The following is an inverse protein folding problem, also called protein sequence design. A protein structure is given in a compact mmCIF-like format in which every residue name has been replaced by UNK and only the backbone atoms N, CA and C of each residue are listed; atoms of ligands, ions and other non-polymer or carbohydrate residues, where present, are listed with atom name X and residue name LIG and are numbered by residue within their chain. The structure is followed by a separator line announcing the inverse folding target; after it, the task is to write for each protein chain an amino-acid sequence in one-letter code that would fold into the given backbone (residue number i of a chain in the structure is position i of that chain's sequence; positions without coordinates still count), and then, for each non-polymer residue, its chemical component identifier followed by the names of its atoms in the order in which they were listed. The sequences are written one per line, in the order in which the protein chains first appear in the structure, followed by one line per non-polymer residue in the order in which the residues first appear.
data_IF_003332167794
#
_entry.id   IF_003332167794
#
_cell.length_a   1.000
_cell.length_b   1.000
_cell.length_c   1.000
_cell.angle_alpha   90.00
_cell.angle_beta   90.00
_cell.angle_gamma   90.00
#
_symmetry.space_group_name_H-M   'P 1'
#
loop_
_entity.id
_entity.type
_entity.pdbx_description
1 polymer ?
#
# COMPACT_ATOMS: atom_id res chain seq x y z
N UNK A 1 -17.56 -10.36 -18.39
CA UNK A 1 -17.75 -10.31 -17.30
C UNK A 1 -17.63 -8.39 -16.33
N UNK A 2 -18.13 -7.82 -15.90
CA UNK A 2 -17.19 -6.73 -15.37
C UNK A 2 -16.41 -6.91 -14.94
N UNK A 3 -15.17 -6.07 -14.68
CA UNK A 3 -13.71 -6.04 -13.79
C UNK A 3 -14.37 -6.19 -12.20
N UNK A 4 -15.30 -5.45 -11.65
CA UNK A 4 -15.56 -5.58 -10.33
C UNK A 4 -15.95 -6.92 -9.71
N UNK A 5 -17.08 -7.87 -10.75
CA UNK A 5 -18.01 -8.77 -10.47
C UNK A 5 -16.57 -9.94 -10.35
N UNK A 6 -15.45 -10.05 -11.28
CA UNK A 6 -14.29 -10.71 -11.16
C UNK A 6 -13.42 -10.47 -9.85
N UNK A 7 -13.53 -9.27 -9.50
CA UNK A 7 -12.66 -9.06 -8.41
C UNK A 7 -13.06 -9.34 -6.91
N UNK A 8 -14.65 -9.50 -6.54
CA UNK A 8 -15.31 -9.73 -5.93
C UNK A 8 -15.24 -11.18 -5.89
N UNK A 9 -15.50 -12.20 -6.89
CA UNK A 9 -15.27 -13.69 -6.65
C UNK A 9 -14.06 -13.91 -6.15
N UNK A 10 -12.85 -13.23 -7.17
CA UNK A 10 -11.49 -13.42 -6.83
C UNK A 10 -11.19 -13.01 -4.97
N UNK A 11 -11.96 -12.08 -4.07
CA UNK A 11 -11.65 -11.59 -2.87
C UNK A 11 -12.40 -13.15 -2.04
N UNK A 12 -13.75 -13.10 -2.47
CA UNK A 12 -14.39 -14.28 -1.74
C UNK A 12 -13.56 -15.71 -1.56
N UNK A 13 -13.11 -16.28 -2.67
CA UNK A 13 -12.17 -17.77 -2.95
C UNK A 13 -10.79 -17.00 -1.68
N UNK A 14 -10.50 -15.73 -2.27
CA UNK A 14 -9.08 -15.44 -1.04
C UNK A 14 -9.64 -15.56 0.45
N UNK A 15 -10.28 -15.15 0.91
CA UNK A 15 -11.00 -14.94 2.03
C UNK A 15 -11.79 -16.44 2.85
N UNK A 16 -12.20 -17.37 1.70
CA UNK A 16 -12.51 -18.63 1.76
C UNK A 16 -11.29 -19.36 2.52
N UNK A 17 -9.66 -18.72 2.53
CA UNK A 17 -8.47 -19.63 3.00
C UNK A 17 -8.00 -19.95 1.15
N UNK A 18 -8.23 -20.61 0.28
CA UNK A 18 -7.72 -20.63 -0.75
C UNK A 18 -6.80 -19.96 -1.65
N UNK A 19 -5.41 -20.69 -1.64
CA UNK A 19 -3.98 -20.24 -2.43
C UNK A 19 -4.16 -19.11 -3.20
N UNK A 20 -3.61 -18.08 -3.32
CA UNK A 20 -3.36 -17.37 -4.81
C UNK A 20 -3.77 -18.46 -6.03
N UNK A 21 -2.98 -19.71 -6.24
CA UNK A 21 -3.10 -20.18 -6.90
C UNK A 21 -4.20 -21.59 -6.99
N UNK A 22 -4.40 -21.77 -6.33
CA UNK A 22 -6.02 -22.09 -6.30
C UNK A 22 -7.07 -21.38 -6.82
N UNK A 23 -7.27 -20.15 -6.53
CA UNK A 23 -8.09 -19.39 -6.66
C UNK A 23 -7.82 -18.80 -8.20
N UNK A 24 -6.79 -18.95 -8.67
CA UNK A 24 -6.21 -18.42 -10.34
C UNK A 24 -6.93 -19.71 -11.05
N UNK A 25 -6.64 -20.99 -10.86
CA UNK A 25 -6.81 -21.94 -11.65
C UNK A 25 -8.52 -22.33 -11.59
N UNK A 26 -8.81 -21.80 -10.32
CA UNK A 26 -10.60 -21.84 -10.49
C UNK A 26 -11.69 -20.29 -11.21
N UNK A 27 -10.81 -19.24 -10.89
CA UNK A 27 -11.02 -18.51 -11.71
C UNK A 27 -11.66 -18.55 -13.33
N UNK A 28 -9.71 -19.29 -13.41
CA UNK A 28 -9.61 -19.47 -15.00
C UNK A 28 -10.71 -20.73 -16.03
N UNK A 29 -11.04 -21.78 -14.77
CA UNK A 29 -11.68 -22.57 -15.44
C UNK A 29 -13.46 -21.80 -15.42
N UNK A 30 -14.05 -21.10 -14.48
CA UNK A 30 -15.28 -20.47 -14.33
C UNK A 30 -15.08 -19.11 -15.29
N UNK A 31 -14.05 -18.44 -15.87
CA UNK A 31 -14.15 -17.79 -16.59
C UNK A 31 -13.19 -17.92 -17.70
N UNK A 32 -13.13 -18.63 -19.07
CA UNK A 32 -12.78 -19.17 -19.86
C UNK A 32 -12.64 -17.93 -21.13
N UNK A 33 -13.27 -17.31 -20.82
CA UNK A 33 -13.10 -15.71 -22.05
C UNK A 33 -12.20 -14.88 -21.38
N UNK A 34 -12.07 -14.93 -20.07
CA UNK A 34 -10.97 -13.36 -19.42
C UNK A 34 -9.41 -14.18 -19.52
N UNK A 35 -9.05 -13.08 -20.34
CA UNK A 35 -7.27 -13.10 -20.65
C UNK A 35 -6.14 -13.28 -19.09
N UNK A 36 -5.87 -14.53 -18.78
CA UNK A 36 -5.10 -14.82 -17.76
C UNK A 36 -4.26 -14.07 -17.22
N UNK A 37 -3.57 -13.22 -17.78
CA UNK A 37 -2.92 -11.80 -17.61
C UNK A 37 -3.95 -11.19 -16.34
N UNK A 38 -5.14 -11.01 -16.90
CA UNK A 38 -6.50 -10.01 -16.28
C UNK A 38 -6.74 -10.64 -14.89
N UNK A 39 -6.66 -11.76 -15.19
CA UNK A 39 -7.18 -12.94 -13.52
C UNK A 39 -6.15 -12.46 -12.74
N UNK A 40 -4.66 -13.02 -13.11
CA UNK A 40 -3.69 -12.58 -12.41
C UNK A 40 -3.09 -11.31 -11.59
N UNK A 41 -3.13 -10.23 -12.43
CA UNK A 41 -3.34 -8.81 -12.22
C UNK A 41 -4.02 -8.84 -10.86
N UNK A 42 -5.23 -9.22 -10.98
CA UNK A 42 -6.37 -8.88 -9.77
C UNK A 42 -6.35 -9.67 -8.84
N UNK A 43 -6.05 -11.26 -8.88
CA UNK A 43 -5.46 -11.45 -7.72
C UNK A 43 -4.11 -10.86 -6.82
N UNK A 44 -3.21 -10.48 -7.44
CA UNK A 44 -2.09 -9.79 -7.36
C UNK A 44 -2.84 -8.44 -6.55
N UNK A 45 -3.60 -7.93 -6.89
CA UNK A 45 -3.79 -7.08 -5.47
C UNK A 45 -4.88 -7.07 -4.54
N UNK A 46 -5.16 -8.59 -4.47
CA UNK A 46 -6.04 -9.12 -3.37
C UNK A 46 -5.23 -9.72 -1.81
N UNK A 47 -5.21 -9.67 -1.06
CA UNK A 47 -4.79 -10.40 0.18
C UNK A 47 -5.69 -11.30 0.15
N UNK A 48 -4.47 -12.72 0.81
CA UNK A 48 -4.99 -13.97 0.99
C UNK A 48 -5.69 -13.54 2.40
N UNK A 49 -6.58 -14.84 3.11
CA UNK A 49 -6.51 -14.82 4.90
C UNK A 49 -5.82 -14.81 5.21
N UNK A 50 -4.68 -15.60 4.91
CA UNK A 50 -3.65 -15.78 5.81
C UNK A 50 -2.79 -14.64 6.13
N UNK A 51 -2.46 -13.98 4.78
CA UNK A 51 -1.45 -12.64 4.91
C UNK A 51 -2.33 -11.83 5.63
N UNK A 52 -3.58 -11.63 5.24
CA UNK A 52 -4.15 -10.65 6.69
C UNK A 52 -3.95 -10.70 8.06
N UNK A 53 -4.39 -12.56 8.13
CA UNK A 53 -4.05 -12.52 9.62
C UNK A 53 -3.00 -12.37 10.21
N UNK A 54 -1.74 -12.62 9.21
CA UNK A 54 0.11 -12.63 9.87
C UNK A 54 0.32 -10.94 9.71
N UNK A 55 -0.28 -10.19 9.33
CA UNK A 55 0.21 -9.02 9.34
C UNK A 55 -1.11 -7.81 9.30
N UNK A 56 -1.81 -8.36 10.26
CA UNK A 56 -2.57 -7.51 10.61
C UNK A 56 -2.14 -6.44 11.30
N UNK A 57 -1.69 -7.05 12.65
CA UNK A 57 -0.67 -6.03 13.73
C UNK A 57 0.06 -4.96 12.77
N UNK A 58 0.84 -5.38 12.13
CA UNK A 58 1.83 -4.53 10.88
C UNK A 58 1.18 -3.59 10.74
N UNK A 59 -0.25 -3.62 9.61
CA UNK A 59 -1.07 -2.76 9.26
C UNK A 59 -1.58 -1.94 9.81
N UNK A 60 -2.11 -1.96 11.43
CA UNK A 60 -2.72 -1.27 12.46
C UNK A 60 -1.49 -0.39 12.79
N UNK A 61 -0.56 -1.19 13.29
CA UNK A 61 0.69 0.07 13.16
C UNK A 61 1.13 0.94 12.41
N UNK A 62 1.38 0.90 11.02
CA UNK A 62 0.60 1.76 9.86
C UNK A 62 -0.26 2.50 10.17
N UNK A 63 -1.45 2.40 10.18
CA UNK A 63 -2.96 3.32 10.53
C UNK A 63 -2.22 4.25 11.84
N UNK A 64 -1.65 3.96 12.89
CA UNK A 64 -1.64 4.08 14.35
C UNK A 64 -0.40 5.55 13.90
N UNK A 65 0.79 5.02 13.21
CA UNK A 65 1.61 5.92 12.68
C UNK A 65 1.08 7.01 11.22
N UNK A 66 0.27 6.48 10.91
CA UNK A 66 -0.58 7.45 9.64
C UNK A 66 -1.06 8.69 10.83
N UNK A 67 -2.29 7.99 12.11
CA UNK A 67 -3.05 8.62 12.60
C UNK A 67 -2.34 9.91 13.26
N UNK A 68 -1.10 9.47 13.92
CA UNK A 68 0.12 10.28 14.59
C UNK A 68 0.55 11.09 13.57
N UNK A 69 1.18 11.17 12.79
CA UNK A 69 1.55 11.83 11.52
C UNK A 69 0.32 13.24 11.47
N UNK A 70 -1.05 12.80 11.27
CA UNK A 70 -1.96 13.55 10.77
C UNK A 70 -2.28 14.30 11.87
N UNK A 71 -2.04 13.52 13.14
CA UNK A 71 -2.49 15.04 14.41
C UNK A 71 -1.14 15.66 14.90
N UNK A 72 -0.09 15.48 14.32
CA UNK A 72 1.44 16.51 14.69
C UNK A 72 1.41 17.11 13.42
N UNK A 73 0.70 17.15 12.21
CA UNK A 73 0.61 18.10 11.22
C UNK A 73 -0.52 19.17 11.18
N UNK A 74 -1.17 18.82 11.79
CA UNK A 74 -2.16 19.81 12.45
C UNK A 74 -1.71 20.55 13.82
N UNK A 75 -1.10 19.91 14.68
CA UNK A 75 -0.49 20.23 15.98
C UNK A 75 0.03 21.30 15.44
N UNK A 76 1.06 21.18 14.44
CA UNK A 76 2.35 21.82 13.99
C UNK A 76 1.74 23.44 13.57
N UNK A 77 0.58 22.99 12.76
CA UNK A 77 0.33 24.12 11.61
C UNK A 77 -0.51 25.06 12.44
N UNK A 78 -1.28 25.06 13.67
CA UNK A 78 -1.72 25.56 15.36
C UNK A 78 -0.68 26.28 15.87
N UNK A 79 0.18 25.46 15.73
CA UNK A 79 1.50 26.34 16.66
C UNK A 79 2.33 27.76 16.30
N UNK A 80 2.05 27.83 15.44
CA UNK A 80 3.10 28.72 14.47
C UNK A 80 2.80 29.98 13.45
N UNK A 81 1.27 30.21 13.33
CA UNK A 81 0.78 31.12 13.11
C UNK A 81 -0.20 32.17 13.48
N UNK A 82 0.03 33.07 13.09
CA UNK A 82 -1.26 34.19 13.66
C UNK A 82 -2.58 33.93 12.31
N UNK A 83 -3.17 33.65 12.72
CA UNK A 83 -4.82 32.78 11.84
C UNK A 83 -5.26 33.55 11.03
N UNK A 84 -4.35 32.93 9.55
CA UNK A 84 -5.00 34.26 8.52
C UNK A 84 -6.13 32.94 7.85
N UNK A 85 -7.19 32.82 8.26
CA UNK A 85 -8.45 32.42 7.52
C UNK A 85 -7.94 31.90 5.90
N UNK A 86 -7.28 32.82 5.01
CA UNK A 86 -7.42 32.69 3.75
C UNK A 86 -6.21 31.88 2.88
N UNK A 87 -4.87 31.98 3.36
CA UNK A 87 -4.05 31.27 2.89
C UNK A 87 -3.76 29.63 3.23
N UNK A 88 -4.35 29.73 4.59
CA UNK A 88 -3.62 28.32 5.19
C UNK A 88 -4.75 27.03 5.21
N UNK A 89 -6.06 27.36 4.84
CA UNK A 89 -7.03 26.38 4.34
C UNK A 89 -6.65 25.32 3.06
N UNK A 90 -5.86 25.91 2.46
CA UNK A 90 -5.55 24.75 1.31
C UNK A 90 -4.42 23.59 1.79
N UNK A 91 -3.75 24.08 2.38
CA UNK A 91 -2.67 22.94 2.89
C UNK A 91 -3.37 22.50 4.06
N UNK A 92 -4.27 23.26 5.39
CA UNK A 92 -5.21 21.94 6.00
C UNK A 92 -5.73 21.19 5.06
N UNK A 93 -6.25 21.33 4.57
CA UNK A 93 -7.73 20.79 3.59
C UNK A 93 -6.89 19.62 2.30
N UNK A 94 -5.35 19.69 2.30
CA UNK A 94 -4.97 18.42 1.17
C UNK A 94 -4.12 17.36 2.45
N UNK A 95 -3.51 17.71 3.31
CA UNK A 95 -2.59 16.49 4.34
C UNK A 95 -3.25 15.73 4.76
N UNK A 96 -4.91 16.39 5.44
CA UNK A 96 -5.74 15.33 6.19
C UNK A 96 -6.35 14.75 5.14
N UNK A 97 -7.06 14.84 4.24
CA UNK A 97 -7.66 14.28 3.11
C UNK A 97 -6.96 13.08 2.38
N UNK A 98 -6.00 13.62 2.39
CA UNK A 98 -4.53 12.53 1.51
C UNK A 98 -4.15 11.47 2.18
N UNK A 99 -3.95 11.80 3.50
CA UNK A 99 -3.57 10.85 4.51
C UNK A 99 -5.01 10.25 5.30
N UNK A 100 -6.41 10.34 5.21
CA UNK A 100 -7.13 9.66 5.10
C UNK A 100 -7.60 8.82 4.44
N UNK A 101 -7.56 9.34 2.98
CA UNK A 101 -7.43 8.44 1.85
C UNK A 101 -6.63 7.72 1.65
N UNK A 102 -5.26 7.58 2.08
CA UNK A 102 -4.43 6.46 2.28
C UNK A 102 -4.75 5.52 3.50
N UNK A 103 -5.22 5.91 4.19
CA UNK A 103 -5.57 5.14 5.51
C UNK A 103 -6.76 4.28 5.07
N UNK A 104 -8.20 5.08 4.51
CA UNK A 104 -8.87 4.32 3.88
C UNK A 104 -8.83 2.67 2.88
N UNK A 105 -7.82 3.39 1.98
CA UNK A 105 -7.14 2.90 1.14
C UNK A 105 -6.51 0.85 1.96
N UNK A 106 -5.54 1.46 2.47
CA UNK A 106 -4.91 0.93 3.34
C UNK A 106 -5.93 -0.49 4.04
N UNK A 107 -6.59 -0.10 4.96
CA UNK A 107 -7.70 -0.31 5.76
C UNK A 107 -8.17 -1.40 4.70
N UNK A 108 -8.53 -1.06 3.70
CA UNK A 108 -9.36 -1.66 2.89
C UNK A 108 -8.45 -3.04 1.83
N UNK A 109 -6.90 -2.95 2.12
CA UNK A 109 -5.85 -3.72 1.55
C UNK A 109 -5.83 -3.71 0.01
N UNK A 110 -5.81 -2.04 -0.20
CA UNK A 110 -5.39 -2.28 -1.71
C UNK A 110 -4.34 -2.27 -2.07
N UNK A 111 -3.48 -2.97 -2.50
CA UNK A 111 -2.12 -3.29 -3.17
C UNK A 111 -1.15 -2.43 -4.05
N UNK A 112 -2.00 -1.87 -4.81
CA UNK A 112 -2.07 -0.62 -5.74
C UNK A 112 -1.65 0.44 -4.99
N UNK A 113 -2.48 1.23 -3.28
CA UNK A 113 -2.02 1.86 -3.16
C UNK A 113 -0.51 2.17 -1.98
N UNK A 114 -0.24 0.56 -1.28
CA UNK A 114 1.05 0.82 -1.08
C UNK A 114 1.74 0.90 -1.70
N UNK A 115 2.08 0.25 -2.52
CA UNK A 115 3.11 0.70 -3.28
C UNK A 115 3.30 2.26 -3.79
N UNK A 116 2.27 2.85 -4.55
CA UNK A 116 2.46 4.05 -4.93
C UNK A 116 2.65 5.04 -3.50
N UNK A 117 1.70 5.13 -2.60
CA UNK A 117 1.88 5.92 -0.91
C UNK A 117 3.10 5.17 -0.32
N UNK A 118 3.86 3.85 -0.59
CA UNK A 118 5.15 4.01 0.42
C UNK A 118 6.20 4.14 -0.58
N UNK A 119 6.36 4.61 -2.24
CA UNK A 119 7.24 5.75 -2.54
C UNK A 119 6.81 6.88 -2.70
N UNK A 120 5.92 7.68 -2.44
CA UNK A 120 5.81 8.71 -2.19
C UNK A 120 6.27 9.31 -0.56
N UNK A 121 5.78 8.38 0.22
CA UNK A 121 6.36 9.05 1.72
C UNK A 121 7.88 8.57 1.13
N UNK A 122 8.31 7.69 0.95
CA UNK A 122 9.66 7.60 0.77
C UNK A 122 10.51 8.78 0.28
N UNK A 123 10.32 9.37 -0.95
CA UNK A 123 10.81 10.50 -1.19
C UNK A 123 10.61 11.89 -0.32
N UNK A 124 10.19 11.51 0.87
CA UNK A 124 10.03 12.50 2.37
C UNK A 124 11.82 12.12 2.55
N UNK A 125 12.48 10.83 2.60
CA UNK A 125 13.59 10.87 2.82
C UNK A 125 15.11 11.53 2.13
N UNK A 126 14.25 12.31 1.62
CA UNK A 126 15.45 13.20 0.71
C UNK A 126 15.29 14.70 1.36
N UNK A 127 13.75 14.74 1.82
CA UNK A 127 13.70 15.89 3.04
C UNK A 127 13.71 16.14 4.13
N UNK A 128 14.00 14.51 4.73
CA UNK A 128 14.28 13.99 5.99
C UNK A 128 15.86 14.64 6.29
N UNK A 129 17.03 14.20 5.23
CA UNK A 129 18.66 14.19 5.15
C UNK A 129 18.11 16.08 5.40
N UNK A 130 17.43 16.57 4.70
CA UNK A 130 17.61 18.29 4.25
C UNK A 130 17.21 19.09 5.44
N UNK A 131 16.33 18.20 6.40
CA UNK A 131 15.86 18.95 7.69
C UNK A 131 17.08 18.42 9.02
N UNK A 132 17.86 17.17 8.31
CA UNK A 132 18.58 16.62 9.88
C UNK A 132 19.46 18.05 9.54
N UNK A 133 20.48 18.21 7.77
CA UNK A 133 21.47 18.84 7.89
C UNK A 133 20.62 20.40 8.10
N UNK A 134 19.99 20.73 8.58
CA UNK A 134 19.27 22.15 8.43
C UNK A 134 19.20 22.10 10.34
N UNK A 135 18.61 21.15 10.65
CA UNK A 135 18.75 21.12 11.94
C UNK A 135 20.33 20.97 12.99
N UNK A 136 20.92 20.34 12.05
CA UNK A 136 22.47 20.31 12.65
C UNK A 136 23.34 22.00 12.62
N UNK A 137 22.83 22.50 11.81
CA UNK A 137 23.40 23.89 11.53
C UNK A 137 22.44 24.76 11.77
N UNK A 138 22.03 24.80 13.24
CA UNK A 138 20.58 25.62 13.48
C UNK A 138 20.00 26.46 13.37
N UNK A 139 19.44 26.05 11.99
CA UNK A 139 18.53 26.77 11.09
C UNK A 139 17.13 25.87 11.01
N UNK A 140 17.18 24.35 11.11
CA UNK A 140 16.45 23.64 11.28
C UNK A 140 15.22 23.57 12.73
N UNK A 141 14.15 23.27 12.00
CA UNK A 141 12.75 22.91 12.72
C UNK A 141 12.93 21.46 13.15
N UNK A 142 12.74 21.28 14.64
CA UNK A 142 12.63 20.15 14.88
C UNK A 142 11.89 19.28 14.33
N UNK A 143 10.48 19.94 14.86
CA UNK A 143 8.82 19.70 14.29
C UNK A 143 8.88 18.81 13.11
N UNK A 144 9.56 19.61 11.79
CA UNK A 144 10.00 18.51 10.30
C UNK A 144 10.69 17.50 10.51
N UNK A 145 11.84 17.54 11.33
CA UNK A 145 12.50 16.25 11.13
C UNK A 145 11.62 15.35 11.66
N UNK A 146 10.25 15.15 12.63
CA UNK A 146 9.79 14.55 13.01
C UNK A 146 9.15 14.08 12.20
N UNK A 147 8.24 15.02 11.60
CA UNK A 147 7.14 14.69 10.40
C UNK A 147 7.82 13.97 9.36
N UNK A 148 9.26 14.52 8.71
CA UNK A 148 9.35 13.45 8.00
C UNK A 148 10.10 11.96 8.29
N UNK A 149 10.16 12.04 9.45
CA UNK A 149 10.66 10.65 9.96
C UNK A 149 9.00 9.81 10.03
N UNK A 150 8.47 10.17 10.53
CA UNK A 150 7.25 9.44 10.58
C UNK A 150 6.40 8.74 9.16
N UNK A 151 6.55 10.05 8.13
CA UNK A 151 6.58 10.03 6.58
C UNK A 151 7.43 8.93 6.42
N UNK A 152 8.52 8.87 6.18
CA UNK A 152 10.00 7.63 6.23
C UNK A 152 9.02 6.75 6.36
N UNK A 153 8.84 6.17 7.91
CA UNK A 153 8.71 5.12 8.75
C UNK A 153 6.87 4.06 7.89
N UNK A 154 5.82 5.65 7.48
CA UNK A 154 4.65 5.47 6.66
C UNK A 154 5.25 4.14 5.42
N UNK A 155 5.79 5.00 4.40
CA UNK A 155 6.63 4.64 3.41
C UNK A 155 7.14 3.23 3.19
N UNK A 156 8.27 3.01 4.30
CA UNK A 156 8.72 2.13 4.36
C UNK A 156 7.99 0.28 4.98
N UNK A 157 7.14 1.01 5.80
CA UNK A 157 5.79 -0.16 6.30
C UNK A 157 4.60 -0.21 4.96
N UNK A 158 5.21 0.48 4.38
CA UNK A 158 4.13 0.35 2.90
C UNK A 158 4.47 -0.71 1.74
N UNK A 159 5.68 0.02 1.67
CA UNK A 159 6.14 -1.31 1.15
C UNK A 159 6.59 -2.39 1.27
N UNK A 160 7.23 -2.62 2.72
CA UNK A 160 6.91 -4.09 3.42
C UNK A 160 5.83 -4.94 2.93
N UNK A 161 4.57 -4.46 3.54
CA UNK A 161 3.01 -4.97 3.11
C UNK A 161 3.34 -4.65 1.83
N UNK A 162 3.70 -4.18 0.89
CA UNK A 162 3.19 -4.17 -0.79
C UNK A 162 4.22 -5.58 -1.28
N UNK A 163 5.19 -5.81 -0.79
CA UNK A 163 5.96 -6.73 -1.19
C UNK A 163 5.78 -7.91 -0.61
N UNK A 164 5.09 -8.28 0.86
CA UNK A 164 5.18 -9.69 1.27
C UNK A 164 3.87 -9.38 1.18
N UNK A 165 2.48 -8.97 1.00
CA UNK A 165 1.24 -9.14 1.63
C UNK A 165 0.58 -9.16 -0.30
N UNK A 166 1.43 -8.53 -1.38
CA UNK A 166 1.13 -8.46 -2.43
C UNK A 166 2.65 -8.97 -3.53
N UNK A 167 2.61 -10.18 -3.53
CA UNK A 167 3.58 -10.71 -4.69
C UNK A 167 3.74 -10.37 -6.05
N UNK A 168 4.79 -10.40 -6.85
CA UNK A 168 4.59 -10.43 -8.23
C UNK A 168 4.09 -12.25 -8.31
N UNK A 169 3.11 -12.28 -9.47
CA UNK A 169 3.36 -13.45 -10.18
C UNK A 169 4.58 -14.13 -10.85
N UNK A 170 4.97 -14.89 -11.02
CA UNK A 170 6.20 -15.52 -12.11
C UNK A 170 5.46 -15.78 -13.28
N UNK A 171 5.77 -15.89 -14.55
CA UNK A 171 5.33 -15.79 -15.88
C UNK A 171 6.71 -17.28 -16.00
N UNK A 172 6.06 -18.49 -16.76
CA UNK A 172 6.74 -19.58 -16.99
C UNK A 172 6.51 -19.85 -18.00
N UNK A 173 7.42 -20.20 -18.84
CA UNK A 173 7.23 -20.42 -20.46
C UNK A 173 6.51 -22.07 -20.57
N UNK A 174 5.55 -22.65 -20.73
CA UNK A 174 5.32 -23.99 -21.13
C UNK A 174 5.54 -24.17 -22.41
N UNK A 175 5.49 -25.61 -22.78
CA UNK A 175 5.44 -26.25 -24.40
C UNK A 175 4.29 -26.20 -24.97
N UNK A 176 4.00 -25.50 -26.38
CA UNK A 176 2.81 -24.84 -26.90
C UNK A 176 1.60 -25.61 -26.79
N UNK A 177 1.70 -27.02 -26.68
CA UNK A 177 0.78 -27.72 -26.12
C UNK A 177 -0.27 -27.82 -24.87
N UNK A 178 0.25 -27.01 -23.95
CA UNK A 178 -0.35 -26.24 -22.84
C UNK A 178 -0.80 -24.74 -22.76
N UNK A 179 -0.63 -24.13 -23.97
CA UNK A 179 -0.95 -23.00 -24.18
C UNK A 179 -0.16 -21.86 -23.85
N UNK A 180 1.22 -22.08 -23.68
CA UNK A 180 2.48 -21.20 -24.02
C UNK A 180 3.17 -20.65 -22.80
N UNK A 181 2.74 -20.08 -22.05
CA UNK A 181 2.75 -19.08 -20.56
C UNK A 181 1.74 -19.32 -19.53
N UNK A 182 2.30 -19.79 -18.18
CA UNK A 182 1.73 -20.02 -17.24
C UNK A 182 1.90 -19.18 -15.99
N UNK A 183 1.10 -18.69 -15.20
CA UNK A 183 1.13 -17.84 -14.12
C UNK A 183 1.03 -18.54 -12.97
N UNK A 184 2.17 -18.35 -12.16
CA UNK A 184 2.92 -19.10 -11.01
C UNK A 184 2.75 -17.71 -9.92
N UNK A 185 1.82 -17.91 -8.99
CA UNK A 185 2.17 -17.10 -7.67
C UNK A 185 2.48 -17.51 -6.89
N UNK A 186 3.73 -17.52 -5.96
CA UNK A 186 4.14 -17.75 -5.10
C UNK A 186 3.59 -18.33 -3.75
N UNK A 187 4.10 -19.28 -3.37
CA UNK A 187 3.51 -19.59 -1.64
C UNK A 187 4.09 -19.01 -0.63
N UNK A 188 3.09 -18.65 -0.06
CA UNK A 188 2.70 -17.76 0.98
C UNK A 188 4.34 -17.45 1.87
N UNK A 189 5.23 -16.69 1.67
CA UNK A 189 6.38 -16.99 3.00
C UNK A 189 7.83 -17.55 1.83
N UNK A 190 7.99 -17.68 0.47
CA UNK A 190 9.05 -17.79 0.31
C UNK A 190 9.68 -16.28 -0.53
N UNK A 191 9.84 -15.48 -0.04
CA UNK A 191 10.87 -14.63 -0.19
C UNK A 191 11.92 -14.47 1.29
N UNK A 192 12.85 -14.72 0.68
CA UNK A 192 14.50 -14.12 2.03
C UNK A 192 14.35 -12.43 1.69
#
# INVERSE_FOLDING_TARGET
MSSKALRRQADELLRQGWSRQQAFDMLQADNPRVKPKRLAETLRNLPTLADRQRYQSTLNGMLAVMVLYAVLSVVHEFHGREFSWMGNTRYLMLVPVATILLGWSVYRWQGQVFRWGGWVNLLGAVSLIGAYSALFNGTGDPWRVVLDTLSVIIGGLALFLAVKVFPKYRTESRPVEQGGVAYVFPEGGQYF
#
